data_IF_979451213994
#
_entry.id   IF_979451213994
#
_cell.length_a   1.000
_cell.length_b   1.000
_cell.length_c   1.000
_cell.angle_alpha   90.00
_cell.angle_beta   90.00
_cell.angle_gamma   90.00
#
_symmetry.space_group_name_H-M   'P 1'
#
loop_
_entity.id
_entity.type
_entity.pdbx_description
1 polymer ?
#
# COMPACT_ATOMS: atom_id res chain seq x y z
N UNK A 1 -16.06 5.85 8.22
CA UNK A 1 -15.67 6.85 7.59
C UNK A 1 -13.86 7.15 7.69
N UNK A 2 -13.50 7.73 8.45
CA UNK A 2 -12.08 8.05 8.89
C UNK A 2 -11.02 7.37 8.21
N UNK A 3 -11.67 6.07 8.01
CA UNK A 3 -10.42 4.67 7.56
C UNK A 3 -10.39 4.37 5.69
N UNK A 4 -11.50 4.19 5.08
CA UNK A 4 -11.22 4.83 4.05
C UNK A 4 -10.81 5.56 2.85
N UNK A 5 -10.98 7.01 3.68
CA UNK A 5 -10.10 7.99 3.12
C UNK A 5 -8.44 8.29 3.50
N UNK A 6 -8.69 7.71 4.38
CA UNK A 6 -6.88 7.33 4.95
C UNK A 6 -6.43 5.97 3.82
N UNK A 7 -7.45 4.81 3.77
CA UNK A 7 -6.47 3.80 2.73
C UNK A 7 -6.53 4.66 1.47
N UNK A 8 -7.49 5.06 0.70
CA UNK A 8 -7.22 5.73 -0.37
C UNK A 8 -5.65 6.82 -0.52
N UNK A 9 -5.97 7.72 0.25
CA UNK A 9 -4.67 8.70 0.53
C UNK A 9 -3.68 7.43 0.91
N UNK A 10 -3.21 6.52 1.52
CA UNK A 10 -1.61 5.82 1.70
C UNK A 10 -2.41 5.20 -0.30
N UNK A 11 -3.12 4.49 -0.45
CA UNK A 11 -2.87 4.12 -1.87
C UNK A 11 -2.38 4.66 -3.02
N UNK A 12 -2.50 6.21 -3.20
CA UNK A 12 -1.95 7.22 -4.09
C UNK A 12 -0.42 7.87 -3.75
N UNK A 13 -0.07 7.37 -2.30
CA UNK A 13 1.31 8.46 -1.80
C UNK A 13 2.56 7.30 -2.47
N UNK A 14 3.47 7.84 -2.90
CA UNK A 14 4.63 7.21 -3.33
C UNK A 14 5.17 6.25 -2.18
N UNK A 15 5.43 4.88 -2.02
CA UNK A 15 6.29 4.43 -0.90
C UNK A 15 7.41 3.97 -0.93
N UNK A 16 8.19 4.36 0.16
CA UNK A 16 9.66 3.84 -0.56
C UNK A 16 9.60 2.27 -0.45
N UNK A 17 8.94 1.42 0.12
CA UNK A 17 8.79 -0.60 -0.31
C UNK A 17 8.29 -0.74 -1.65
N UNK A 18 7.93 0.61 -2.15
CA UNK A 18 7.90 -0.22 -3.63
C UNK A 18 8.62 1.14 -4.54
N UNK A 19 9.62 0.67 -4.24
CA UNK A 19 10.78 1.46 -4.58
C UNK A 19 10.38 3.06 -5.35
N UNK A 20 9.42 3.59 -4.49
CA UNK A 20 8.98 5.23 -4.73
C UNK A 20 7.71 5.28 -5.74
N UNK A 21 7.15 4.34 -6.33
CA UNK A 21 6.25 3.70 -6.65
C UNK A 21 5.11 3.92 -5.85
N UNK A 22 3.81 4.25 -6.53
CA UNK A 22 2.44 4.57 -6.10
C UNK A 22 1.83 3.20 -5.66
N UNK A 23 0.96 2.66 -4.25
CA UNK A 23 0.56 1.08 -4.30
C UNK A 23 -0.76 1.25 -5.07
N UNK A 24 -1.21 1.94 -5.97
CA UNK A 24 -2.24 1.66 -6.21
C UNK A 24 -1.56 1.51 -8.39
N UNK A 25 -0.69 1.49 -8.31
CA UNK A 25 -0.38 1.20 -9.74
C UNK A 25 0.19 -0.22 -9.59
N UNK A 26 -0.01 -0.85 -8.77
CA UNK A 26 1.22 -2.08 -8.01
C UNK A 26 -0.17 -3.17 -8.72
N UNK A 27 -1.32 -2.84 -8.25
CA UNK A 27 -2.69 -3.20 -8.30
C UNK A 27 -2.98 -3.99 -9.79
N UNK A 28 -2.57 -3.44 -10.86
CA UNK A 28 -2.53 -4.38 -12.03
C UNK A 28 -1.65 -5.16 -12.41
N UNK A 29 -1.03 -5.90 -11.86
CA UNK A 29 -0.33 -7.09 -11.56
C UNK A 29 -0.38 -7.98 -10.05
N UNK A 30 -0.56 -9.40 -10.77
CA UNK A 30 -1.24 -10.03 -9.72
C UNK A 30 0.21 -10.30 -8.55
N UNK A 31 1.22 -10.14 -9.19
CA UNK A 31 2.57 -10.27 -8.10
C UNK A 31 2.24 -8.64 -7.51
N UNK A 32 2.30 -7.54 -7.86
CA UNK A 32 1.56 -6.25 -7.07
C UNK A 32 0.77 -6.31 -6.28
N UNK A 33 -0.30 -6.97 -6.81
CA UNK A 33 -1.10 -6.75 -5.56
C UNK A 33 -0.72 -7.83 -4.25
N UNK A 34 0.00 -8.44 -4.53
CA UNK A 34 0.38 -9.86 -3.35
C UNK A 34 1.13 -8.38 -2.65
N UNK A 35 2.17 -7.71 -3.12
CA UNK A 35 3.32 -7.32 -2.38
C UNK A 35 2.29 -6.03 -1.72
N UNK A 36 1.20 -5.32 -2.69
CA UNK A 36 0.46 -4.38 -1.44
C UNK A 36 -0.20 -5.23 -0.40
N UNK A 37 -0.78 -6.06 -0.08
CA UNK A 37 -1.47 -7.18 0.59
C UNK A 37 -0.53 -7.37 1.60
N UNK A 38 0.94 -7.75 1.43
CA UNK A 38 1.63 -7.84 2.36
C UNK A 38 2.08 -6.46 3.49
N UNK A 39 2.06 -5.04 2.80
CA UNK A 39 2.77 -4.36 2.79
C UNK A 39 1.18 -3.86 4.31
N UNK A 40 0.01 -4.23 3.81
CA UNK A 40 -1.13 -3.83 3.95
C UNK A 40 -1.11 -4.72 5.94
N UNK A 41 -0.73 -6.01 5.22
CA UNK A 41 -0.92 -6.77 6.75
C UNK A 41 0.73 -6.17 7.50
N UNK A 42 2.18 -5.59 6.99
CA UNK A 42 2.97 -5.03 8.00
C UNK A 42 2.30 -4.13 9.23
N UNK A 43 1.77 -2.81 8.10
CA UNK A 43 0.92 -1.89 8.42
C UNK A 43 0.31 -1.91 9.49
N UNK A 44 -1.16 -3.20 9.69
CA UNK A 44 -2.02 -3.71 10.61
C UNK A 44 -1.14 -4.02 11.97
N UNK A 45 0.30 -4.61 11.45
CA UNK A 45 0.96 -5.08 12.73
C UNK A 45 1.57 -4.08 13.60
N UNK A 46 1.38 -2.47 12.98
CA UNK A 46 2.26 -1.62 13.54
C UNK A 46 3.75 -1.50 12.53
N UNK A 47 4.04 -2.11 12.38
CA UNK A 47 5.41 -1.96 11.73
C UNK A 47 5.36 -0.80 10.28
N UNK A 48 5.62 -0.08 9.60
CA UNK A 48 5.87 0.59 9.33
C UNK A 48 7.59 1.24 9.10
N UNK A 49 7.86 1.68 7.59
CA UNK A 49 8.99 1.95 6.78
C UNK A 49 9.28 3.18 6.59
#
# INVERSE_FOLDING_TARGET
MASEEKARAWLQRPSREFGGGVPANMLETADGFSQVLMELGRIDHGIVS
#
